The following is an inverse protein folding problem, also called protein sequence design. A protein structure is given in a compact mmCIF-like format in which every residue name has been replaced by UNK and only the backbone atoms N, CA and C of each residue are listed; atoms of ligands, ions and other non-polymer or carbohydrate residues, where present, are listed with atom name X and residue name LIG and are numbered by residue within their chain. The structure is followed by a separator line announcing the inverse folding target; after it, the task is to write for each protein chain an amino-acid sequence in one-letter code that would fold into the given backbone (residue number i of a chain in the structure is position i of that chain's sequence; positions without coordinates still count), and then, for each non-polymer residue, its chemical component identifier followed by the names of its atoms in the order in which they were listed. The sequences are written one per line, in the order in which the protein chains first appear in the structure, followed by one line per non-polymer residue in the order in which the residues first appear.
data_IF_023912561531
#
_entry.id   IF_023912561531
#
_cell.length_a   1.000
_cell.length_b   1.000
_cell.length_c   1.000
_cell.angle_alpha   90.00
_cell.angle_beta   90.00
_cell.angle_gamma   90.00
#
_symmetry.space_group_name_H-M   'P 1'
#
loop_
_entity.id
_entity.type
_entity.pdbx_description
1 polymer ?
#
# COMPACT_ATOMS: atom_id res chain seq x y z
N UNK A 1 55.04 -2.59 -28.49
CA UNK A 1 55.10 -3.12 -26.97
C UNK A 1 53.91 -1.66 -26.78
N UNK A 2 53.26 -1.41 -27.44
CA UNK A 2 52.08 -0.34 -27.04
C UNK A 2 51.12 -0.64 -26.43
N UNK A 3 51.05 -0.02 -24.78
CA UNK A 3 49.99 -0.72 -23.69
C UNK A 3 48.85 0.50 -23.95
N UNK A 4 47.44 0.20 -24.35
CA UNK A 4 46.78 0.71 -24.61
C UNK A 4 45.75 1.32 -23.40
N UNK A 5 46.28 2.28 -22.41
CA UNK A 5 45.09 2.92 -21.33
C UNK A 5 43.97 3.32 -21.42
N UNK A 6 43.22 2.57 -21.12
CA UNK A 6 41.39 2.61 -21.62
C UNK A 6 41.32 3.55 -19.97
N UNK A 7 40.82 4.56 -20.52
CA UNK A 7 40.42 5.48 -19.75
C UNK A 7 39.08 5.39 -19.02
N UNK A 8 38.54 4.84 -18.31
CA UNK A 8 36.95 4.59 -18.00
C UNK A 8 36.81 6.36 -17.26
N UNK A 9 35.67 6.98 -17.65
CA UNK A 9 35.40 8.17 -17.50
C UNK A 9 34.02 7.25 -16.42
N UNK A 10 34.57 7.43 -15.13
CA UNK A 10 32.99 7.42 -14.04
C UNK A 10 31.84 8.37 -14.57
N UNK A 11 30.66 8.26 -14.95
CA UNK A 11 29.73 8.90 -14.76
C UNK A 11 29.57 9.04 -13.85
N UNK A 12 29.11 10.18 -13.32
CA UNK A 12 28.80 11.25 -11.48
C UNK A 12 27.22 10.57 -11.37
N UNK A 13 27.00 9.42 -10.43
CA UNK A 13 25.82 8.68 -9.84
C UNK A 13 25.05 10.41 -10.19
N UNK A 14 23.75 10.10 -10.10
CA UNK A 14 22.45 11.12 -10.06
C UNK A 14 22.15 10.79 -8.18
N UNK A 15 23.00 11.49 -7.43
CA UNK A 15 22.57 11.37 -5.69
C UNK A 15 21.71 13.20 -5.70
N UNK A 16 20.62 13.00 -5.97
CA UNK A 16 19.68 14.44 -5.92
C UNK A 16 18.07 14.45 -5.61
N UNK A 17 17.54 12.93 -5.25
CA UNK A 17 16.12 12.92 -4.65
C UNK A 17 16.12 12.64 -3.47
N UNK A 18 17.04 12.22 -2.79
CA UNK A 18 16.23 11.84 -1.48
C UNK A 18 16.33 12.98 -0.12
N UNK A 19 16.33 14.16 -0.50
CA UNK A 19 16.50 15.29 0.31
C UNK A 19 15.57 15.82 0.54
N UNK A 20 14.10 15.71 -0.17
CA UNK A 20 13.05 16.30 -0.09
C UNK A 20 11.89 16.12 0.47
N UNK A 21 11.75 14.89 0.74
CA UNK A 21 10.45 14.10 1.76
C UNK A 21 10.81 14.01 3.06
N UNK A 22 12.25 14.87 3.62
CA UNK A 22 12.01 14.98 5.48
C UNK A 22 11.25 16.18 5.63
N UNK A 23 11.12 17.06 4.85
CA UNK A 23 10.17 18.45 5.52
C UNK A 23 9.33 18.91 5.31
N UNK A 24 8.45 17.89 5.19
CA UNK A 24 7.35 18.02 5.12
C UNK A 24 6.53 17.41 5.62
N UNK A 25 6.89 16.13 6.89
CA UNK A 25 6.88 15.86 8.02
C UNK A 25 6.65 16.52 9.27
N UNK A 26 7.73 17.30 9.29
CA UNK A 26 7.65 18.26 10.45
C UNK A 26 7.15 19.03 10.90
N UNK A 27 6.20 20.14 9.37
CA UNK A 27 5.55 20.80 9.60
C UNK A 27 3.88 20.81 9.67
N UNK A 28 3.05 19.38 10.03
CA UNK A 28 1.96 19.01 10.47
C UNK A 28 1.65 18.51 11.86
N UNK A 29 2.95 18.58 12.81
CA UNK A 29 2.75 18.12 14.00
C UNK A 29 2.19 19.42 15.03
N UNK A 30 2.83 20.94 14.28
CA UNK A 30 2.60 21.68 15.55
C UNK A 30 1.51 22.39 15.32
N UNK A 31 0.65 22.28 14.74
CA UNK A 31 -1.00 22.94 14.75
C UNK A 31 -2.30 22.01 15.62
N UNK A 32 -1.63 21.06 15.86
CA UNK A 32 -2.84 20.45 17.28
C UNK A 32 -2.67 20.50 19.03
N UNK A 33 -1.61 21.75 18.77
CA UNK A 33 -1.48 21.91 20.64
C UNK A 33 -2.13 23.22 20.69
N UNK A 34 -2.56 24.35 19.91
CA UNK A 34 -3.79 25.16 20.17
C UNK A 34 -5.25 25.66 20.64
N UNK A 35 -5.51 24.72 21.46
CA UNK A 35 -6.87 25.09 22.24
C UNK A 35 -6.91 26.22 23.27
N UNK A 36 -7.77 27.86 22.96
CA UNK A 36 -8.07 28.09 23.75
C UNK A 36 -9.27 28.24 24.78
N UNK A 37 -8.64 28.14 25.54
CA UNK A 37 -9.80 27.97 27.25
C UNK A 37 -11.14 29.09 26.92
N UNK A 38 -11.79 28.66 27.25
CA UNK A 38 -13.41 29.44 27.33
C UNK A 38 -13.68 29.31 28.49
N UNK A 39 -14.10 30.98 28.76
CA UNK A 39 -13.98 30.85 30.50
C UNK A 39 -15.54 30.45 30.89
N UNK A 40 -15.81 30.19 32.30
CA UNK A 40 -16.62 30.14 33.12
C UNK A 40 -17.63 31.47 33.66
N UNK A 41 -18.86 30.96 33.30
CA UNK A 41 -19.91 32.15 33.46
C UNK A 41 -20.96 31.46 34.00
N UNK A 42 -20.80 31.97 35.75
CA UNK A 42 -21.40 31.86 37.14
C UNK A 42 -23.06 31.72 36.74
N UNK A 43 -24.05 31.06 37.71
CA UNK A 43 -25.61 30.37 37.05
C UNK A 43 -26.19 31.20 37.77
N UNK A 44 -27.23 31.83 36.91
CA UNK A 44 -28.21 32.33 37.80
C UNK A 44 -29.36 31.40 37.56
N UNK A 45 -30.43 31.68 38.71
CA UNK A 45 -31.46 31.12 38.78
C UNK A 45 -32.55 30.51 38.56
N UNK A 46 -33.04 29.24 38.30
CA UNK A 46 -34.41 28.44 37.80
C UNK A 46 -35.92 29.28 37.79
N UNK A 47 -36.18 29.20 36.87
CA UNK A 47 -38.02 28.13 37.43
C UNK A 47 -37.80 26.91 37.36
N UNK A 48 -38.68 25.94 37.84
CA UNK A 48 -39.42 24.97 37.60
C UNK A 48 -40.24 24.81 36.67
N UNK A 49 -39.44 23.13 35.82
CA UNK A 49 -40.94 22.87 34.44
C UNK A 49 -40.61 22.16 34.73
N UNK A 50 -41.80 21.13 35.08
CA UNK A 50 -41.98 19.42 35.00
C UNK A 50 -41.28 18.94 34.41
N UNK A 51 -41.20 17.33 34.92
CA UNK A 51 -39.93 16.60 33.72
C UNK A 51 -41.21 15.83 32.79
N UNK A 52 -40.69 16.52 32.13
CA UNK A 52 -41.02 15.64 30.25
C UNK A 52 -40.40 14.61 30.60
N UNK A 53 -40.17 13.10 30.16
CA UNK A 53 -39.61 12.09 30.02
C UNK A 53 -39.11 12.23 28.81
N UNK A 54 -37.34 12.37 29.54
CA UNK A 54 -36.44 12.03 27.92
C UNK A 54 -37.00 10.62 27.56
N UNK A 55 -37.00 10.55 26.95
CA UNK A 55 -37.06 9.47 25.24
C UNK A 55 -35.62 9.20 25.14
N UNK A 56 -34.73 8.56 26.15
CA UNK A 56 -33.45 8.19 25.61
C UNK A 56 -32.99 7.52 24.38
N UNK A 57 -32.96 8.44 23.35
CA UNK A 57 -32.76 8.00 21.85
C UNK A 57 -31.41 7.13 21.94
N UNK A 58 -31.95 5.33 21.36
CA UNK A 58 -31.03 4.77 21.52
C UNK A 58 -29.87 4.75 20.79
N UNK A 59 -28.76 5.43 20.74
CA UNK A 59 -28.00 5.34 19.91
C UNK A 59 -27.83 4.26 18.83
N UNK A 60 -27.56 4.58 17.93
CA UNK A 60 -27.94 3.70 16.52
C UNK A 60 -26.01 2.73 16.83
N UNK A 61 -26.56 1.50 17.14
CA UNK A 61 -25.07 0.45 17.43
C UNK A 61 -24.39 0.52 15.85
N UNK A 62 -23.27 0.97 15.92
CA UNK A 62 -22.48 1.11 14.84
C UNK A 62 -22.36 -0.27 14.24
N UNK A 63 -22.91 -0.25 12.33
CA UNK A 63 -22.81 -1.63 11.92
C UNK A 63 -21.50 -1.78 11.77
N UNK A 64 -21.40 -3.38 12.18
CA UNK A 64 -19.93 -3.99 12.40
C UNK A 64 -19.31 -3.50 10.69
N UNK A 65 -18.21 -3.10 10.82
CA UNK A 65 -17.25 -3.01 9.61
C UNK A 65 -16.99 -4.75 8.81
N UNK A 66 -16.95 -4.72 8.14
CA UNK A 66 -16.53 -6.36 7.45
C UNK A 66 -15.20 -6.43 7.63
N UNK A 67 -14.53 -6.83 7.69
CA UNK A 67 -13.53 -7.89 8.25
C UNK A 67 -12.63 -8.91 6.97
N UNK A 68 -11.61 -8.18 6.49
CA UNK A 68 -11.05 -8.54 5.49
C UNK A 68 -11.28 -10.85 5.67
N UNK A 69 -11.33 -11.25 4.96
CA UNK A 69 -11.31 -12.95 5.32
C UNK A 69 -10.72 -13.51 4.11
N UNK A 70 -10.27 -12.92 2.88
CA UNK A 70 -9.29 -13.59 1.93
C UNK A 70 -8.96 -12.57 1.14
N UNK A 71 -7.89 -13.03 0.87
CA UNK A 71 -6.55 -12.22 -0.86
C UNK A 71 -6.34 -13.23 -1.69
N UNK A 72 -7.13 -12.84 -2.84
CA UNK A 72 -6.69 -13.50 -4.26
C UNK A 72 -6.12 -12.96 -5.20
N UNK A 73 -5.31 -13.39 -5.90
CA UNK A 73 -4.05 -12.21 -7.28
C UNK A 73 -5.16 -13.29 -8.66
N UNK A 74 -5.05 -12.88 -9.29
CA UNK A 74 -5.37 -13.27 -10.56
C UNK A 74 -4.42 -11.98 -11.80
N UNK A 75 -3.76 -13.53 -13.04
CA UNK A 75 -3.26 -13.25 -14.14
C UNK A 75 -3.92 -14.09 -15.25
N UNK A 76 -4.01 -13.33 -16.22
CA UNK A 76 -4.32 -14.07 -17.88
C UNK A 76 -5.49 -14.50 -17.06
N UNK A 77 -6.68 -14.19 -16.81
CA UNK A 77 -8.08 -14.62 -16.19
C UNK A 77 -8.02 -15.64 -15.59
N UNK A 78 -7.24 -16.27 -14.90
CA UNK A 78 -6.69 -17.49 -14.05
C UNK A 78 -6.47 -16.46 -12.79
N UNK A 79 -7.13 -17.80 -11.56
CA UNK A 79 -6.06 -17.50 -10.36
C UNK A 79 -5.04 -18.21 -10.33
N UNK A 80 -4.11 -17.26 -9.41
CA UNK A 80 -2.75 -17.53 -9.41
C UNK A 80 -2.80 -18.22 -7.92
N UNK A 81 -2.13 -19.30 -7.43
CA UNK A 81 -2.21 -19.92 -6.67
C UNK A 81 -0.67 -20.49 -6.50
N UNK A 82 -0.70 -21.86 -5.76
CA UNK A 82 0.84 -22.23 -5.22
C UNK A 82 1.66 -22.99 -6.09
N UNK A 83 1.03 -23.17 -7.63
CA UNK A 83 2.03 -23.55 -9.12
C UNK A 83 2.42 -22.28 -8.99
N UNK A 84 1.97 -21.06 -9.01
CA UNK A 84 2.60 -19.88 -9.30
C UNK A 84 2.29 -19.40 -10.88
N UNK A 85 3.34 -18.54 -11.24
CA UNK A 85 3.48 -17.63 -12.79
C UNK A 85 4.59 -18.18 -13.48
N UNK A 86 5.05 -18.33 -14.55
CA UNK A 86 6.17 -18.06 -15.40
C UNK A 86 5.84 -16.86 -16.49
N UNK A 87 7.34 -16.11 -16.19
CA UNK A 87 7.40 -14.61 -16.98
C UNK A 87 8.97 -14.91 -17.29
N UNK A 88 8.78 -14.37 -18.80
CA UNK A 88 10.02 -14.19 -19.28
C UNK A 88 10.98 -12.91 -19.53
N UNK A 89 12.21 -12.88 -19.23
CA UNK A 89 12.43 -11.17 -20.14
C UNK A 89 12.36 -10.96 -21.17
N UNK A 90 12.27 -9.90 -21.31
CA UNK A 90 11.81 -9.08 -23.11
C UNK A 90 10.13 -9.50 -23.22
N UNK A 91 9.33 -10.22 -22.50
CA UNK A 91 8.06 -10.43 -22.64
C UNK A 91 7.32 -8.95 -22.42
N UNK A 92 6.00 -9.05 -22.70
CA UNK A 92 5.19 -7.95 -22.45
C UNK A 92 4.95 -7.81 -20.62
N UNK A 93 4.78 -6.74 -20.02
CA UNK A 93 4.32 -6.56 -18.52
C UNK A 93 3.24 -6.99 -18.74
N UNK A 94 3.02 -7.99 -17.62
CA UNK A 94 1.80 -9.14 -16.52
C UNK A 94 0.98 -8.07 -15.79
N UNK A 95 0.24 -7.94 -15.88
CA UNK A 95 -0.91 -7.08 -14.88
C UNK A 95 -1.42 -8.47 -13.63
N UNK A 96 -1.51 -8.19 -12.97
CA UNK A 96 -1.61 -9.23 -11.80
C UNK A 96 -3.12 -8.09 -11.27
N UNK A 97 -3.72 -8.82 -10.27
CA UNK A 97 -5.77 -8.36 -9.96
C UNK A 97 -5.32 -8.84 -8.80
N UNK A 98 -5.52 -8.04 -8.18
CA UNK A 98 -6.00 -8.41 -6.36
C UNK A 98 -7.40 -8.16 -6.29
N UNK A 99 -8.11 -9.22 -5.43
CA UNK A 99 -9.85 -9.45 -5.14
C UNK A 99 -9.66 -9.87 -3.81
N UNK A 100 -10.40 -9.10 -3.60
CA UNK A 100 -10.67 -9.04 -1.54
C UNK A 100 -11.82 -9.41 -1.22
N UNK A 101 -11.96 -10.24 0.33
CA UNK A 101 -13.24 -10.52 0.45
C UNK A 101 -13.66 -10.28 1.57
N UNK A 102 -15.08 -9.52 2.08
CA UNK A 102 -15.90 -9.03 1.11
C UNK A 102 -15.14 -8.09 -0.15
N UNK A 103 -16.20 -8.07 -0.96
CA UNK A 103 -15.89 -7.19 -2.17
C UNK A 103 -15.96 -5.59 -1.80
N UNK A 104 -15.04 -4.43 -2.09
CA UNK A 104 -15.35 -3.29 -1.81
C UNK A 104 -14.86 -2.84 -0.78
N UNK A 105 -13.78 -3.42 -0.16
CA UNK A 105 -13.17 -3.07 1.03
C UNK A 105 -12.00 -2.48 0.45
N UNK A 106 -11.80 -0.56 1.12
CA UNK A 106 -10.83 0.23 0.37
C UNK A 106 -9.68 0.07 1.91
N UNK A 107 -9.05 -0.62 1.53
CA UNK A 107 -7.60 -1.24 2.83
C UNK A 107 -5.92 -0.85 1.74
N UNK A 108 -5.68 -0.45 2.27
CA UNK A 108 -3.85 -0.47 2.16
C UNK A 108 -3.53 -1.18 1.68
N UNK A 109 -2.87 -1.69 0.38
CA UNK A 109 -2.40 -2.75 -0.33
C UNK A 109 -0.92 -2.19 -0.55
N UNK A 110 -0.23 -3.87 0.19
CA UNK A 110 1.32 -3.35 0.17
C UNK A 110 1.58 -4.71 -0.78
N UNK A 111 2.65 -4.30 -2.17
CA UNK A 111 3.17 -5.22 -2.54
C UNK A 111 4.55 -5.44 -2.95
N UNK A 112 5.55 -6.52 -2.59
CA UNK A 112 6.63 -7.15 -2.41
C UNK A 112 7.16 -8.25 -3.78
N UNK A 113 8.12 -7.87 -3.59
CA UNK A 113 8.82 -9.04 -4.66
C UNK A 113 10.47 -9.42 -3.72
N UNK A 114 10.34 -10.41 -3.98
CA UNK A 114 11.77 -11.37 -2.99
C UNK A 114 13.22 -10.80 -3.45
N UNK A 115 13.53 -10.62 -5.06
CA UNK A 115 14.34 -10.08 -5.29
C UNK A 115 14.13 -8.78 -6.16
N UNK A 116 13.82 -7.53 -5.71
CA UNK A 116 13.70 -6.50 -6.79
C UNK A 116 14.41 -5.21 -8.02
N UNK A 117 15.67 -5.70 -7.75
CA UNK A 117 16.05 -5.54 -8.65
C UNK A 117 15.89 -6.71 -10.14
N UNK A 118 15.36 -7.78 -9.82
CA UNK A 118 15.18 -8.90 -11.03
C UNK A 118 13.79 -8.60 -11.54
N UNK A 119 13.14 -7.33 -11.14
CA UNK A 119 11.45 -6.56 -11.78
C UNK A 119 11.25 -5.50 -11.55
N UNK A 120 10.31 -5.10 -12.70
CA UNK A 120 10.02 -3.34 -11.80
C UNK A 120 8.46 -4.02 -11.71
N UNK A 121 7.77 -3.31 -10.87
CA UNK A 121 6.31 -3.02 -10.09
C UNK A 121 5.72 -1.89 -10.11
N UNK A 122 4.48 -1.54 -10.83
CA UNK A 122 4.29 -0.59 -11.32
C UNK A 122 2.83 -0.95 -10.43
N UNK A 123 2.62 -0.43 -9.29
CA UNK A 123 0.95 -0.54 -8.81
C UNK A 123 0.12 0.32 -9.13
N UNK A 124 -1.35 0.18 -9.07
CA UNK A 124 -1.96 1.24 -9.37
C UNK A 124 -2.75 1.86 -8.36
N UNK A 125 -2.68 3.37 -8.33
CA UNK A 125 -3.20 4.03 -6.94
C UNK A 125 -4.42 3.53 -6.15
N UNK A 126 -5.03 2.78 -6.53
CA UNK A 126 -6.32 1.74 -5.62
C UNK A 126 -5.50 0.98 -5.11
N UNK A 127 -4.53 0.81 -5.42
CA UNK A 127 -3.47 -0.88 -4.60
C UNK A 127 -4.16 -2.26 -5.63
N UNK A 128 -5.16 -2.07 -6.19
CA UNK A 128 -5.63 -3.65 -6.50
C UNK A 128 -5.04 -3.98 -7.97
N UNK A 129 -3.94 -3.38 -8.71
CA UNK A 129 -3.37 -4.23 -9.35
C UNK A 129 -2.30 -3.53 -9.55
N UNK A 130 -1.32 -4.48 -10.02
CA UNK A 130 0.12 -4.62 -10.34
C UNK A 130 0.66 -5.07 -11.82
N UNK A 131 1.03 -3.95 -12.19
CA UNK A 131 2.15 -4.54 -13.32
C UNK A 131 3.73 -4.96 -13.19
N UNK A 132 4.52 -6.29 -13.63
CA UNK A 132 5.46 -6.51 -13.74
C UNK A 132 5.82 -6.86 -14.61
N UNK A 133 6.99 -6.11 -14.77
CA UNK A 133 8.02 -5.83 -15.80
C UNK A 133 9.25 -7.21 -15.68
N UNK A 134 9.84 -8.00 -16.09
CA UNK A 134 10.92 -8.84 -15.78
C UNK A 134 12.10 -8.32 -16.91
N UNK A 135 13.13 -8.01 -15.75
CA UNK A 135 14.46 -7.36 -16.11
C UNK A 135 15.47 -7.85 -15.84
N UNK A 136 15.26 -9.52 -15.25
CA UNK A 136 16.70 -10.44 -14.88
C UNK A 136 16.02 -11.61 -14.93
N UNK A 137 16.57 -12.91 -15.41
CA UNK A 137 16.62 -14.33 -15.42
C UNK A 137 17.02 -14.75 -13.77
N UNK A 138 16.41 -14.76 -12.76
CA UNK A 138 16.58 -14.71 -11.20
C UNK A 138 15.98 -16.09 -11.06
N UNK A 139 15.68 -17.28 -11.97
CA UNK A 139 14.75 -18.01 -11.51
C UNK A 139 13.52 -18.25 -10.84
N UNK A 140 13.44 -19.13 -9.43
CA UNK A 140 12.45 -18.99 -8.56
C UNK A 140 12.06 -17.66 -7.12
N UNK A 141 11.24 -17.06 -7.31
CA UNK A 141 11.17 -15.95 -6.68
C UNK A 141 9.71 -15.83 -6.23
N UNK A 142 9.56 -14.92 -5.17
CA UNK A 142 7.91 -14.53 -4.59
C UNK A 142 7.89 -13.27 -4.96
N UNK A 143 5.92 -13.67 -4.94
CA UNK A 143 5.38 -11.98 -4.84
C UNK A 143 4.90 -12.06 -3.68
N UNK A 144 4.62 -11.18 -2.98
CA UNK A 144 3.92 -11.13 -1.71
C UNK A 144 3.30 -9.72 -1.65
N UNK A 145 1.78 -10.21 -1.30
CA UNK A 145 0.70 -9.32 -1.15
C UNK A 145 0.05 -9.12 0.47
N UNK A 146 0.27 -8.00 1.06
CA UNK A 146 -0.52 -7.63 2.08
C UNK A 146 -1.03 -6.88 2.47
N UNK A 147 -2.26 -6.67 2.84
CA UNK A 147 -3.51 -6.13 2.88
C UNK A 147 -4.35 -6.44 4.54
N UNK A 148 -4.00 -5.32 5.19
CA UNK A 148 -4.42 -5.29 6.36
C UNK A 148 -3.40 -6.47 7.70
N UNK A 149 -4.26 -7.16 8.06
CA UNK A 149 -3.86 -8.39 8.88
C UNK A 149 -3.37 -9.84 8.09
N UNK A 150 -3.73 -9.80 6.48
CA UNK A 150 -4.08 -10.66 6.05
C UNK A 150 -2.66 -10.77 4.34
N UNK A 151 -2.54 -11.60 4.29
CA UNK A 151 -0.90 -11.97 3.33
C UNK A 151 -0.86 -12.91 2.61
N UNK A 152 -0.96 -12.82 0.63
CA UNK A 152 -0.63 -14.08 0.22
C UNK A 152 0.31 -13.82 -0.57
N UNK A 153 1.39 -15.38 -1.00
CA UNK A 153 3.08 -15.04 -1.07
C UNK A 153 1.99 -16.40 -2.66
N UNK A 154 2.75 -15.91 -3.87
CA UNK A 154 2.39 -16.35 -5.11
C UNK A 154 4.39 -17.19 -5.25
N UNK A 155 4.55 -18.03 -6.23
CA UNK A 155 5.84 -18.55 -6.33
C UNK A 155 5.98 -17.65 -8.09
N UNK A 156 6.83 -16.81 -8.36
CA UNK A 156 6.75 -16.80 -9.29
C UNK A 156 8.68 -16.80 -10.18
N UNK A 157 8.92 -17.43 -11.52
CA UNK A 157 9.33 -18.28 -11.86
C UNK A 157 10.13 -16.96 -13.52
N UNK A 158 11.40 -17.03 -13.22
CA UNK A 158 11.74 -15.66 -14.21
C UNK A 158 12.81 -16.35 -14.74
N UNK A 159 12.84 -16.36 -16.16
CA UNK A 159 13.48 -16.86 -17.06
C UNK A 159 13.92 -16.34 -18.56
N UNK A 160 14.55 -16.37 -19.05
CA UNK A 160 15.68 -16.05 -20.01
C UNK A 160 14.46 -16.73 -21.48
N UNK A 161 14.06 -15.98 -22.35
CA UNK A 161 13.29 -16.57 -23.39
C UNK A 161 14.19 -17.62 -24.28
#
# INVERSE_FOLDING_TARGET
MERKETNQMLKPAKFGAILLVAAVIVGVLVMVLSSPKKDRVEPTAQPTSDPVPVQTATEPTPAPTPELTAIRLYAYGRQLDADGITLYVGDKPVEIYLDLEPEGLNLPVEWSFSNPEAVSLEVSDDGMKCTVTVLQPKGKNELKVVCHNLYTTIPVYLWEK
#
